data_IF_848956539933
#
_entry.id   IF_848956539933
#
_cell.length_a   1.000
_cell.length_b   1.000
_cell.length_c   1.000
_cell.angle_alpha   90.00
_cell.angle_beta   90.00
_cell.angle_gamma   90.00
#
_symmetry.space_group_name_H-M   'P 1'
#
loop_
_entity.id
_entity.type
_entity.pdbx_description
1 polymer ?
#
# COMPACT_ATOMS: atom_id res chain seq x y z
N UNK A 1 -77.17 -47.21 -8.29
CA UNK A 1 -76.16 -47.31 -9.24
C UNK A 1 -75.58 -46.05 -9.94
N UNK A 2 -74.31 -45.18 -9.21
CA UNK A 2 -73.87 -44.29 -9.09
C UNK A 2 -72.36 -44.53 -10.42
N UNK A 3 -72.79 -43.59 -11.24
CA UNK A 3 -71.70 -43.12 -12.41
C UNK A 3 -70.89 -42.19 -11.94
N UNK A 4 -69.67 -42.87 -11.96
CA UNK A 4 -68.45 -42.20 -11.26
C UNK A 4 -68.00 -41.72 -13.28
N UNK A 5 -67.65 -40.44 -13.30
CA UNK A 5 -67.54 -40.22 -14.50
C UNK A 5 -65.85 -39.48 -14.60
N UNK A 6 -65.18 -40.18 -15.29
CA UNK A 6 -63.44 -39.67 -15.39
C UNK A 6 -63.12 -38.23 -15.76
N UNK A 7 -62.47 -37.64 -15.17
CA UNK A 7 -62.08 -36.32 -15.36
C UNK A 7 -60.78 -35.93 -14.38
N UNK A 8 -60.13 -36.93 -14.13
CA UNK A 8 -58.93 -36.52 -13.61
C UNK A 8 -57.86 -37.33 -14.52
N UNK A 9 -57.93 -37.13 -16.01
CA UNK A 9 -56.79 -37.13 -16.62
C UNK A 9 -56.05 -36.44 -17.46
N UNK A 10 -56.89 -34.55 -17.65
CA UNK A 10 -56.68 -33.94 -18.49
C UNK A 10 -55.60 -32.86 -17.55
N UNK A 11 -56.19 -33.03 -16.41
CA UNK A 11 -55.25 -31.65 -15.49
C UNK A 11 -53.62 -32.29 -15.43
N UNK A 12 -53.43 -33.52 -15.12
CA UNK A 12 -52.08 -33.76 -14.73
C UNK A 12 -50.87 -33.73 -15.70
N UNK A 13 -51.42 -34.09 -17.33
CA UNK A 13 -50.47 -33.45 -18.31
C UNK A 13 -50.12 -32.10 -18.23
N UNK A 14 -51.06 -31.16 -18.25
CA UNK A 14 -51.05 -29.49 -18.13
C UNK A 14 -49.68 -29.40 -17.33
N UNK A 15 -49.63 -29.72 -15.54
CA UNK A 15 -48.82 -29.30 -14.46
C UNK A 15 -47.21 -30.17 -14.73
N UNK A 16 -47.59 -30.81 -15.69
CA UNK A 16 -45.70 -31.83 -15.91
C UNK A 16 -45.21 -31.03 -16.89
N UNK A 17 -45.97 -30.61 -17.59
CA UNK A 17 -45.53 -29.74 -19.27
C UNK A 17 -44.82 -28.34 -18.44
N UNK A 18 -45.92 -27.68 -17.70
CA UNK A 18 -45.24 -26.24 -17.16
C UNK A 18 -43.89 -26.26 -16.14
N UNK A 19 -43.76 -27.51 -15.35
CA UNK A 19 -42.73 -27.92 -14.53
C UNK A 19 -41.55 -28.06 -15.20
N UNK A 20 -41.96 -28.94 -16.13
CA UNK A 20 -40.62 -28.83 -17.50
C UNK A 20 -40.02 -27.78 -18.04
N UNK A 21 -40.73 -26.53 -18.17
CA UNK A 21 -40.54 -25.93 -19.05
C UNK A 21 -40.07 -24.43 -17.81
N UNK A 22 -40.41 -24.82 -16.70
CA UNK A 22 -40.06 -23.75 -16.06
C UNK A 22 -38.29 -24.42 -15.31
N UNK A 23 -37.95 -25.82 -15.15
CA UNK A 23 -36.63 -26.86 -14.52
C UNK A 23 -35.34 -26.42 -15.53
N UNK A 24 -36.21 -26.33 -17.13
CA UNK A 24 -35.39 -25.75 -18.22
C UNK A 24 -34.96 -24.58 -18.19
N UNK A 25 -35.62 -23.70 -17.87
CA UNK A 25 -35.20 -21.88 -17.81
C UNK A 25 -34.46 -21.74 -16.80
N UNK A 26 -34.84 -22.47 -15.16
CA UNK A 26 -33.66 -22.09 -14.38
C UNK A 26 -32.46 -23.20 -14.43
N UNK A 27 -32.36 -24.33 -15.01
CA UNK A 27 -31.23 -24.62 -15.41
C UNK A 27 -30.47 -23.80 -16.53
N UNK A 28 -31.07 -23.43 -17.53
CA UNK A 28 -30.08 -22.53 -18.29
C UNK A 28 -29.67 -20.95 -17.26
N UNK A 29 -30.85 -20.58 -16.63
CA UNK A 29 -29.99 -19.46 -15.75
C UNK A 29 -28.97 -19.86 -14.93
N UNK A 30 -29.22 -21.09 -14.21
CA UNK A 30 -28.01 -21.48 -13.42
C UNK A 30 -26.61 -21.63 -13.98
N UNK A 31 -26.56 -22.06 -15.12
CA UNK A 31 -25.35 -22.48 -16.20
C UNK A 31 -25.09 -21.05 -16.69
N UNK A 32 -25.94 -19.97 -17.21
CA UNK A 32 -25.29 -18.64 -17.92
C UNK A 32 -24.81 -18.15 -16.40
N UNK A 33 -25.49 -18.26 -15.38
CA UNK A 33 -24.62 -17.44 -14.12
C UNK A 33 -23.59 -17.89 -13.66
N UNK A 34 -23.18 -19.35 -13.42
CA UNK A 34 -21.88 -19.86 -13.19
C UNK A 34 -20.80 -19.29 -14.45
N UNK A 35 -21.38 -19.22 -15.70
CA UNK A 35 -20.36 -19.20 -16.38
C UNK A 35 -19.97 -17.38 -16.54
N UNK A 36 -20.64 -16.75 -16.19
CA UNK A 36 -20.83 -15.05 -16.09
C UNK A 36 -19.46 -15.01 -14.80
N UNK A 37 -19.75 -15.50 -13.33
CA UNK A 37 -19.10 -15.63 -12.63
C UNK A 37 -17.79 -16.49 -12.83
N UNK A 38 -17.11 -17.37 -13.34
CA UNK A 38 -16.03 -17.88 -14.07
C UNK A 38 -14.86 -17.07 -15.00
N UNK A 39 -16.24 -16.31 -15.57
CA UNK A 39 -15.21 -15.16 -16.98
C UNK A 39 -14.54 -13.95 -15.91
N UNK A 40 -15.81 -13.59 -14.85
CA UNK A 40 -15.23 -12.62 -13.96
C UNK A 40 -14.16 -13.11 -13.16
N UNK A 41 -13.58 -14.28 -12.62
CA UNK A 41 -13.16 -14.75 -11.67
C UNK A 41 -10.97 -15.11 -12.82
N UNK A 42 -11.51 -14.87 -13.60
CA UNK A 42 -10.30 -15.75 -14.86
C UNK A 42 -10.28 -14.13 -14.92
N UNK A 43 -10.62 -13.19 -15.21
CA UNK A 43 -10.27 -11.52 -15.58
C UNK A 43 -9.57 -10.87 -14.43
N UNK A 44 -10.39 -11.44 -12.98
CA UNK A 44 -9.61 -10.78 -11.58
C UNK A 44 -8.11 -11.76 -11.92
N UNK A 45 -8.11 -12.75 -12.25
CA UNK A 45 -7.11 -13.47 -11.80
C UNK A 45 -5.83 -12.92 -13.10
N UNK A 46 -6.18 -12.88 -14.54
CA UNK A 46 -5.16 -12.10 -15.41
C UNK A 46 -4.91 -10.78 -14.79
N UNK A 47 -5.44 -10.09 -14.33
CA UNK A 47 -4.98 -8.65 -13.50
C UNK A 47 -3.75 -8.86 -12.77
N UNK A 48 -4.10 -10.02 -11.67
CA UNK A 48 -3.30 -10.00 -10.54
C UNK A 48 -2.14 -10.66 -10.67
N UNK A 49 -2.64 -11.70 -12.25
CA UNK A 49 -1.03 -12.10 -12.66
C UNK A 49 -0.10 -10.97 -13.68
N UNK A 50 -0.64 -10.15 -14.42
CA UNK A 50 -0.14 -8.86 -14.86
C UNK A 50 0.57 -7.78 -14.02
N UNK A 51 -0.10 -7.79 -13.08
CA UNK A 51 0.59 -6.68 -11.58
C UNK A 51 1.60 -7.50 -10.92
N UNK A 52 1.51 -8.85 -10.68
CA UNK A 52 2.68 -9.74 -10.50
C UNK A 52 3.64 -9.67 -11.62
N UNK A 53 3.55 -9.70 -12.62
CA UNK A 53 4.49 -9.82 -13.58
C UNK A 53 5.40 -8.35 -13.73
N UNK A 54 4.26 -7.63 -13.40
CA UNK A 54 4.89 -5.86 -13.73
C UNK A 54 6.04 -5.55 -12.40
N UNK A 55 5.35 -6.60 -11.20
CA UNK A 55 6.87 -6.46 -10.10
C UNK A 55 7.85 -7.28 -10.35
N UNK A 56 7.86 -8.50 -11.13
CA UNK A 56 8.56 -9.32 -11.10
C UNK A 56 9.61 -8.79 -11.82
N UNK A 57 9.70 -7.14 -13.35
CA UNK A 57 10.17 -6.94 -14.03
C UNK A 57 10.81 -5.72 -13.80
N UNK A 58 10.40 -5.04 -12.37
CA UNK A 58 11.21 -3.82 -11.58
C UNK A 58 12.50 -4.44 -11.76
N UNK A 59 13.10 -3.84 -12.25
CA UNK A 59 14.92 -3.55 -12.56
C UNK A 59 15.28 -3.47 -11.12
N UNK A 60 16.09 -4.75 -10.88
CA UNK A 60 17.30 -4.80 -9.62
C UNK A 60 17.90 -4.02 -9.90
N UNK A 61 17.34 -2.27 -8.78
CA UNK A 61 17.89 -1.50 -8.60
C UNK A 61 19.46 -2.14 -7.46
N UNK A 62 20.71 -1.21 -7.72
CA UNK A 62 21.77 -1.53 -6.66
C UNK A 62 21.12 -0.51 -5.39
N UNK A 63 20.91 -0.85 -4.50
CA UNK A 63 19.99 0.24 -3.32
C UNK A 63 21.37 1.27 -2.96
N UNK A 64 23.05 0.41 -2.58
CA UNK A 64 23.96 1.49 -2.02
C UNK A 64 24.33 2.13 -3.37
N UNK A 65 24.51 2.07 -4.40
CA UNK A 65 25.00 2.66 -5.76
C UNK A 65 23.74 3.79 -5.89
N UNK A 66 22.21 3.88 -5.63
CA UNK A 66 21.52 4.29 -5.58
C UNK A 66 21.68 5.55 -4.54
N UNK A 67 21.36 4.79 -3.38
CA UNK A 67 21.68 5.91 -2.09
C UNK A 67 23.20 7.01 -2.30
N UNK A 68 24.12 6.44 -2.65
CA UNK A 68 24.92 7.16 -3.41
C UNK A 68 24.99 8.37 -3.88
N UNK A 69 24.09 7.81 -5.30
CA UNK A 69 23.84 9.00 -5.91
C UNK A 69 23.06 9.92 -5.33
N UNK A 70 22.38 9.49 -4.85
CA UNK A 70 21.13 10.39 -3.78
C UNK A 70 22.20 11.31 -3.21
N UNK A 71 23.23 10.91 -2.36
CA UNK A 71 24.18 11.84 -1.27
C UNK A 71 24.97 12.88 -2.54
N UNK A 72 25.05 12.14 -3.76
CA UNK A 72 25.96 13.05 -4.21
C UNK A 72 25.52 14.28 -4.85
N UNK A 73 24.21 14.41 -5.17
CA UNK A 73 23.19 15.12 -5.76
C UNK A 73 22.29 16.15 -4.37
N UNK A 74 22.28 15.74 -3.36
CA UNK A 74 22.17 16.16 -2.25
C UNK A 74 23.62 16.85 -2.19
N UNK A 75 24.73 16.88 -2.23
CA UNK A 75 25.65 17.74 -1.80
C UNK A 75 25.77 18.45 -3.32
N UNK A 76 25.69 18.41 -3.52
CA UNK A 76 25.26 19.29 -5.20
C UNK A 76 24.55 20.49 -5.32
N UNK A 77 23.14 19.94 -4.18
CA UNK A 77 22.21 21.09 -4.37
C UNK A 77 21.30 20.89 -5.39
N UNK A 78 21.35 19.21 -5.90
CA UNK A 78 20.36 18.91 -7.45
C UNK A 78 19.43 18.32 -6.29
N UNK A 79 18.33 18.76 -5.42
CA UNK A 79 17.65 18.16 -4.70
C UNK A 79 16.49 17.55 -5.23
N UNK A 80 16.63 18.07 -7.11
CA UNK A 80 15.12 16.85 -7.92
C UNK A 80 15.85 15.74 -7.73
N UNK A 81 16.99 15.53 -8.63
CA UNK A 81 17.62 14.03 -8.79
C UNK A 81 17.97 13.64 -7.55
N UNK A 82 18.15 14.29 -6.70
CA UNK A 82 18.49 13.53 -4.88
C UNK A 82 16.96 12.60 -4.66
N UNK A 83 15.78 13.45 -4.69
CA UNK A 83 14.27 12.73 -4.30
C UNK A 83 14.22 11.65 -5.34
N UNK A 84 14.24 12.00 -7.01
CA UNK A 84 14.55 10.85 -7.93
C UNK A 84 15.01 9.38 -7.45
N UNK A 85 16.01 9.19 -6.98
CA UNK A 85 16.97 8.51 -6.53
C UNK A 85 16.62 7.69 -5.57
N UNK A 86 16.32 8.56 -4.21
CA UNK A 86 15.88 7.97 -3.59
C UNK A 86 14.31 7.70 -2.75
N UNK A 87 13.72 8.19 -3.80
CA UNK A 87 12.33 7.45 -4.09
C UNK A 87 12.58 5.79 -5.01
N UNK A 88 13.59 5.72 -5.82
CA UNK A 88 13.81 4.87 -6.38
C UNK A 88 13.86 3.52 -5.70
N UNK A 89 15.29 3.85 -4.33
CA UNK A 89 15.63 2.98 -3.31
C UNK A 89 14.21 2.51 -2.76
N UNK A 90 13.33 3.41 -2.35
CA UNK A 90 11.79 3.40 -1.44
C UNK A 90 11.34 2.43 -1.92
N UNK A 91 11.26 2.38 -3.34
CA UNK A 91 10.32 1.23 -4.26
C UNK A 91 10.84 0.20 -5.25
N UNK A 92 12.45 0.02 -4.17
CA UNK A 92 12.75 -1.55 -4.77
C UNK A 92 12.75 -2.73 -3.69
N UNK A 93 11.54 -2.73 -3.06
CA UNK A 93 11.27 -3.45 -2.37
C UNK A 93 12.53 -4.69 -1.77
N UNK A 94 13.48 -3.85 -1.41
CA UNK A 94 14.39 -4.62 -0.65
C UNK A 94 14.36 -4.69 0.97
N UNK A 95 14.95 -5.26 1.21
CA UNK A 95 14.91 -6.07 2.69
C UNK A 95 16.01 -5.43 3.71
N UNK A 96 16.93 -4.43 3.13
CA UNK A 96 18.01 -3.92 3.81
C UNK A 96 17.08 -2.46 4.31
N UNK A 97 16.70 -2.99 5.48
CA UNK A 97 15.92 -1.61 6.35
C UNK A 97 16.99 -0.85 6.98
N UNK A 98 18.36 -0.79 7.33
CA UNK A 98 18.66 0.19 7.04
C UNK A 98 19.38 1.05 6.35
N UNK A 99 19.36 0.86 5.38
CA UNK A 99 19.18 1.62 4.36
C UNK A 99 17.90 2.17 4.14
N UNK A 100 17.00 1.98 4.11
CA UNK A 100 15.84 2.50 4.31
C UNK A 100 15.37 3.67 4.96
N UNK A 101 15.64 3.05 6.01
CA UNK A 101 15.72 4.00 7.51
C UNK A 101 16.89 5.26 7.24
N UNK A 102 17.85 5.48 6.21
CA UNK A 102 18.34 6.24 6.16
C UNK A 102 17.89 7.02 4.76
N UNK A 103 17.34 6.47 3.38
CA UNK A 103 16.65 6.83 3.01
C UNK A 103 15.40 8.01 3.18
N UNK A 104 14.58 7.44 4.17
CA UNK A 104 13.76 7.59 4.53
C UNK A 104 14.21 9.50 5.02
N UNK A 105 14.94 9.48 5.99
CA UNK A 105 15.79 10.31 6.54
C UNK A 105 16.57 11.48 5.69
N UNK A 106 16.79 11.06 5.03
CA UNK A 106 17.74 12.16 3.83
C UNK A 106 16.18 12.23 2.55
N UNK A 107 15.12 11.85 2.71
CA UNK A 107 13.66 12.59 2.13
C UNK A 107 13.12 13.33 2.41
N UNK A 108 13.11 12.85 3.89
CA UNK A 108 12.22 14.02 4.71
C UNK A 108 13.38 15.20 4.81
N UNK A 109 14.82 15.27 4.84
CA UNK A 109 15.74 16.20 4.44
C UNK A 109 15.87 17.32 3.27
N UNK A 110 15.52 16.33 2.31
CA UNK A 110 15.38 16.61 0.90
C UNK A 110 14.27 17.93 1.01
N UNK A 111 12.99 16.81 0.92
CA UNK A 111 12.01 18.17 0.96
C UNK A 111 11.49 18.92 1.84
N UNK A 112 12.31 19.33 3.03
CA UNK A 112 12.66 20.26 4.07
C UNK A 112 13.29 21.60 3.46
N UNK A 113 14.44 20.90 2.18
CA UNK A 113 15.33 21.98 1.98
C UNK A 113 14.48 23.19 0.80
N UNK A 114 13.43 22.07 -0.17
CA UNK A 114 12.67 22.21 -1.07
C UNK A 114 11.22 22.94 -0.81
N UNK A 115 11.37 23.30 0.85
CA UNK A 115 10.01 23.99 1.95
C UNK A 115 8.67 23.45 1.48
N UNK A 116 9.37 21.47 1.11
CA UNK A 116 7.97 20.69 0.79
C UNK A 116 7.43 20.34 2.54
N UNK A 117 6.50 21.26 3.52
CA UNK A 117 6.77 20.86 5.03
C UNK A 117 5.93 19.61 4.83
N UNK A 118 5.07 19.37 4.22
CA UNK A 118 4.10 18.26 4.12
C UNK A 118 4.79 16.91 4.05
N UNK A 119 5.37 17.35 3.00
CA UNK A 119 6.10 15.92 2.47
C UNK A 119 7.42 15.31 3.51
N UNK A 120 8.01 16.32 4.05
CA UNK A 120 9.19 16.76 5.32
C UNK A 120 8.56 15.32 6.12
N UNK A 121 7.37 16.17 6.94
CA UNK A 121 6.52 15.59 7.97
C UNK A 121 6.57 14.11 7.42
N UNK A 122 6.05 13.90 6.29
CA UNK A 122 4.94 12.61 6.04
C UNK A 122 6.93 11.19 6.29
N UNK A 123 8.02 11.98 5.30
CA UNK A 123 9.12 10.63 5.55
C UNK A 123 9.57 10.88 6.49
N UNK A 124 9.88 11.84 7.35
CA UNK A 124 10.69 11.71 8.89
C UNK A 124 9.69 11.16 9.97
N UNK A 125 8.14 11.14 9.31
CA UNK A 125 7.66 10.43 10.26
C UNK A 125 7.32 8.66 10.17
N UNK A 126 7.36 8.45 9.09
CA UNK A 126 7.41 7.24 8.49
C UNK A 126 8.96 6.53 9.00
N UNK A 127 10.21 6.98 9.17
CA UNK A 127 11.62 7.16 9.57
C UNK A 127 11.33 6.95 11.22
N UNK A 128 10.61 7.53 11.69
CA UNK A 128 10.42 7.48 13.53
C UNK A 128 9.37 6.37 13.86
N UNK A 129 8.22 6.14 12.71
CA UNK A 129 7.24 5.26 13.34
C UNK A 129 8.35 3.46 12.85
N UNK A 130 8.72 3.34 11.97
CA UNK A 130 8.88 2.07 11.00
C UNK A 130 10.65 1.58 11.25
N UNK A 131 11.15 2.38 11.54
CA UNK A 131 12.78 2.64 11.46
C UNK A 131 13.21 2.88 12.82
N UNK A 132 12.45 3.42 13.87
CA UNK A 132 13.41 4.01 15.29
C UNK A 132 14.27 2.90 16.02
N UNK A 133 14.26 1.31 15.98
CA UNK A 133 15.82 0.68 15.90
C UNK A 133 16.67 0.86 15.61
N UNK A 134 16.77 1.83 14.04
CA UNK A 134 18.61 2.18 13.92
C UNK A 134 18.45 3.54 14.88
N UNK A 135 19.82 3.59 15.21
CA UNK A 135 20.69 4.72 15.81
C UNK A 135 20.90 5.48 14.48
N UNK A 136 21.26 5.27 13.23
CA UNK A 136 21.67 6.27 12.36
C UNK A 136 21.01 7.17 12.22
N UNK A 137 21.09 8.93 12.21
CA UNK A 137 20.44 9.39 11.84
C UNK A 137 18.91 9.84 12.69
N UNK A 138 19.12 8.86 13.85
CA UNK A 138 18.21 8.87 14.88
C UNK A 138 17.28 10.18 15.23
N UNK A 139 18.61 10.99 16.32
CA UNK A 139 18.35 11.87 16.69
C UNK A 139 17.89 13.61 15.76
N UNK A 140 18.36 13.43 14.49
CA UNK A 140 18.58 14.42 13.57
C UNK A 140 17.19 14.14 12.87
N UNK A 141 16.53 12.99 12.90
CA UNK A 141 15.49 12.65 12.35
C UNK A 141 14.44 13.18 13.24
N UNK A 142 14.30 13.26 14.78
CA UNK A 142 13.52 13.71 15.27
C UNK A 142 13.00 15.12 15.61
N UNK A 143 14.65 15.98 15.11
CA UNK A 143 14.88 17.38 15.23
C UNK A 143 14.08 17.67 14.13
N UNK A 144 14.63 16.98 13.20
CA UNK A 144 13.75 17.97 11.58
C UNK A 144 12.25 17.40 11.51
N UNK A 145 11.64 16.45 12.30
CA UNK A 145 10.41 16.09 12.42
C UNK A 145 9.52 17.13 13.25
N UNK A 146 9.98 17.64 14.33
CA UNK A 146 9.52 18.18 14.72
C UNK A 146 9.52 20.18 14.75
N UNK A 147 10.53 19.87 13.71
CA UNK A 147 10.93 21.74 13.35
C UNK A 147 9.76 21.57 11.80
N UNK A 148 9.58 20.72 11.25
CA UNK A 148 8.75 20.47 10.09
C UNK A 148 6.75 20.24 10.34
N UNK A 149 6.81 19.82 12.13
CA UNK A 149 5.18 19.79 12.37
C UNK A 149 5.29 21.26 12.81
N UNK A 150 6.41 22.07 13.25
CA UNK A 150 6.10 23.22 13.67
C UNK A 150 6.24 24.58 12.60
N UNK A 151 6.51 23.86 11.57
CA UNK A 151 6.58 24.86 10.08
C UNK A 151 4.76 24.64 9.35
N UNK A 152 4.12 23.70 9.80
CA UNK A 152 2.67 23.12 9.16
C UNK A 152 1.83 23.70 10.63
N UNK A 153 2.38 24.39 11.54
CA UNK A 153 1.50 24.87 12.35
C UNK A 153 0.55 23.89 13.50
N UNK A 154 1.22 22.33 13.43
CA UNK A 154 1.15 21.51 14.27
C UNK A 154 1.93 21.16 15.49
N UNK A 155 2.01 22.50 16.27
CA UNK A 155 2.66 22.61 17.35
C UNK A 155 2.44 21.40 18.78
N UNK A 156 0.87 20.65 18.73
CA UNK A 156 1.37 19.76 19.85
C UNK A 156 2.05 18.44 19.50
N UNK A 157 1.86 17.85 18.24
CA UNK A 157 3.03 17.10 18.38
C UNK A 157 4.32 17.24 17.54
N UNK A 158 4.69 18.59 16.92
CA UNK A 158 5.73 19.10 17.45
C UNK A 158 6.63 19.39 18.73
N UNK A 159 5.79 19.67 19.57
CA UNK A 159 6.05 19.43 21.41
C UNK A 159 6.67 18.40 21.28
N UNK A 160 5.27 17.02 21.48
CA UNK A 160 5.94 15.94 21.76
C UNK A 160 7.15 15.45 21.44
N UNK A 161 7.47 15.13 20.20
CA UNK A 161 8.70 14.93 19.26
C UNK A 161 9.67 15.32 19.80
N UNK A 162 9.78 16.68 20.09
CA UNK A 162 11.18 17.35 20.86
C UNK A 162 10.90 17.41 22.11
N UNK A 163 10.08 16.50 23.07
CA UNK A 163 9.78 15.68 24.24
C UNK A 163 11.03 14.34 23.93
N UNK A 164 10.46 13.57 23.53
CA UNK A 164 11.51 12.55 23.18
C UNK A 164 12.64 12.58 22.88
N UNK A 165 13.42 13.49 22.20
CA UNK A 165 14.59 14.31 22.13
C UNK A 165 15.17 13.94 23.43
N UNK A 166 14.65 14.79 24.48
CA UNK A 166 15.05 15.36 25.78
C UNK A 166 15.35 14.36 26.77
N UNK A 167 14.47 13.47 26.56
CA UNK A 167 13.95 12.31 27.94
C UNK A 167 15.43 11.13 27.00
N UNK A 168 15.15 10.79 25.65
CA UNK A 168 16.29 9.73 24.98
C UNK A 168 18.02 10.16 25.60
N UNK A 169 18.23 11.51 25.53
CA UNK A 169 19.20 11.49 25.78
C UNK A 169 19.68 11.51 27.11
N UNK A 170 18.46 11.82 28.37
CA UNK A 170 19.09 12.01 29.32
C UNK A 170 19.42 10.72 30.24
N UNK A 171 18.71 9.68 29.09
CA UNK A 171 19.22 7.96 29.79
C UNK A 171 20.10 7.53 29.18
N UNK A 172 20.29 8.07 28.45
CA UNK A 172 21.71 7.46 27.86
C UNK A 172 22.89 8.41 28.25
N UNK A 173 22.81 9.17 29.03
CA UNK A 173 24.21 10.20 29.95
C UNK A 173 24.41 9.26 31.63
N UNK A 174 23.58 8.09 31.80
CA UNK A 174 23.20 7.29 33.05
C UNK A 174 23.82 6.11 33.22
N UNK A 175 24.32 5.32 31.56
CA UNK A 175 25.08 4.36 31.71
C UNK A 175 26.42 4.07 31.61
#
# INVERSE_FOLDING_TARGET
ELKISDTTNKESNKTNSSIALEKEELDEIEIKSISEVNISMLNELDQLIEENEQEINKPTIDVEDELKNAKNSIASFDNKSAIESLLLVVNSNTDQKEFLAETYYLLGRTYFMENEMLEAVKYFGIRHRDFSTFSKFKSENYLWLGKSLFSIGDQENGCLIMEDIIFSNTYSENE
#
